data_IF_418789764416
#
_entry.id   IF_418789764416
#
_cell.length_a   1.000
_cell.length_b   1.000
_cell.length_c   1.000
_cell.angle_alpha   90.00
_cell.angle_beta   90.00
_cell.angle_gamma   90.00
#
_symmetry.space_group_name_H-M   'P 1'
#
loop_
_entity.id
_entity.type
_entity.pdbx_description
1 polymer ?
#
# COMPACT_ATOMS: atom_id res chain seq x y z
N UNK A 1 6.78 -22.61 1.11
CA UNK A 1 8.42 -22.51 0.43
C UNK A 1 9.26 -21.69 1.43
N UNK A 2 10.53 -22.29 2.11
CA UNK A 2 11.66 -21.31 2.71
C UNK A 2 11.11 -21.92 3.97
N UNK A 3 9.67 -21.57 4.81
CA UNK A 3 9.35 -21.54 6.23
C UNK A 3 8.41 -22.72 6.29
N UNK A 4 8.39 -23.99 5.68
CA UNK A 4 7.36 -24.63 5.94
C UNK A 4 6.23 -24.53 6.94
N UNK A 5 5.80 -23.14 5.90
CA UNK A 5 4.10 -23.03 6.47
C UNK A 5 3.50 -23.04 5.51
N UNK A 6 2.36 -24.20 5.88
CA UNK A 6 1.06 -24.44 5.15
C UNK A 6 0.01 -23.13 4.49
N UNK A 7 0.27 -22.75 3.33
CA UNK A 7 -0.73 -21.72 3.14
C UNK A 7 -1.30 -22.14 1.74
N UNK A 8 -2.79 -21.48 1.42
CA UNK A 8 -3.56 -21.70 0.49
C UNK A 8 -2.60 -21.18 -0.93
N UNK A 9 -3.06 -21.45 -1.72
CA UNK A 9 -3.47 -21.00 -3.39
C UNK A 9 -4.03 -19.46 -3.32
N UNK A 10 -3.08 -18.74 -3.83
CA UNK A 10 -4.07 -16.83 -3.60
C UNK A 10 -5.23 -17.34 -4.20
N UNK A 11 -5.81 -16.57 -3.78
CA UNK A 11 -7.83 -16.63 -4.18
C UNK A 11 -7.98 -15.05 -4.40
N UNK A 12 -8.35 -14.66 -5.60
CA UNK A 12 -8.72 -13.31 -6.24
C UNK A 12 -9.80 -12.62 -5.35
N UNK A 13 -9.82 -11.77 -5.08
CA UNK A 13 -10.99 -11.17 -4.82
C UNK A 13 -11.77 -10.05 -6.16
N UNK A 14 -12.34 -10.54 -6.63
CA UNK A 14 -12.46 -9.28 -8.38
C UNK A 14 -13.52 -8.05 -7.05
N UNK A 15 -13.17 -7.18 -7.99
CA UNK A 15 -13.27 -5.57 -7.57
C UNK A 15 -14.45 -5.72 -8.21
N UNK A 16 -15.75 -4.84 -7.87
CA UNK A 16 -16.86 -4.58 -8.11
C UNK A 16 -16.60 -3.31 -9.32
N UNK A 17 -16.44 -3.26 -10.98
CA UNK A 17 -16.29 -3.11 -11.89
C UNK A 17 -16.23 -1.30 -11.92
N UNK A 18 -17.88 -1.17 -11.46
CA UNK A 18 -18.28 0.36 -11.09
C UNK A 18 -17.88 1.05 -9.85
N UNK A 19 -17.48 -0.02 -8.68
CA UNK A 19 -17.11 0.82 -7.34
C UNK A 19 -15.34 1.11 -7.67
N UNK A 20 -15.09 -0.29 -8.01
CA UNK A 20 -13.37 0.49 -7.98
C UNK A 20 -12.69 0.51 -9.93
N UNK A 21 -12.05 1.39 -10.24
CA UNK A 21 -11.45 1.18 -11.43
C UNK A 21 -10.29 -0.08 -11.44
N UNK A 22 -10.03 -0.87 -10.42
CA UNK A 22 -9.13 -1.92 -10.54
C UNK A 22 -10.14 -3.05 -10.78
N UNK A 23 -9.90 -3.83 -11.55
CA UNK A 23 -9.99 -5.12 -11.81
C UNK A 23 -10.70 -6.37 -10.84
N UNK A 24 -9.49 -6.15 -9.67
CA UNK A 24 -9.42 -7.13 -8.46
C UNK A 24 -9.07 -6.22 -7.06
N UNK A 25 -9.28 -6.61 -5.62
CA UNK A 25 -9.26 -6.22 -4.46
C UNK A 25 -7.96 -7.14 -4.45
N UNK A 26 -7.03 -7.40 -5.48
CA UNK A 26 -5.80 -8.25 -5.27
C UNK A 26 -6.21 -9.88 -4.39
N UNK A 27 -4.82 -10.86 -4.24
CA UNK A 27 -5.01 -12.23 -4.04
C UNK A 27 -4.80 -11.92 -1.84
N UNK A 28 -6.15 -12.88 -1.90
CA UNK A 28 -5.56 -12.98 -0.38
C UNK A 28 -4.71 -14.90 -0.27
N UNK A 29 -4.28 -14.88 0.75
CA UNK A 29 -3.31 -16.11 1.44
C UNK A 29 -3.94 -16.38 2.21
N UNK A 30 -4.84 -17.10 2.83
CA UNK A 30 -5.03 -18.24 4.07
C UNK A 30 -3.80 -18.61 4.15
N UNK A 31 -3.23 -18.22 5.52
CA UNK A 31 -2.26 -18.89 5.82
C UNK A 31 -2.84 -20.03 7.34
N UNK A 32 -2.70 -21.56 7.12
CA UNK A 32 -3.28 -22.77 7.49
C UNK A 32 -2.60 -23.18 8.60
N UNK A 33 -1.56 -22.22 9.02
CA UNK A 33 -0.37 -22.92 10.26
C UNK A 33 -0.30 -21.90 10.71
N UNK A 34 -0.18 -21.78 12.32
CA UNK A 34 0.06 -20.68 13.26
C UNK A 34 1.68 -20.42 13.01
N UNK A 35 1.87 -19.08 12.84
CA UNK A 35 3.00 -18.54 12.48
C UNK A 35 4.07 -18.37 13.92
N UNK A 36 4.98 -19.55 14.32
CA UNK A 36 5.67 -19.85 15.77
C UNK A 36 6.74 -18.65 15.72
N UNK A 37 7.05 -18.37 14.27
CA UNK A 37 8.45 -16.92 14.62
C UNK A 37 7.80 -15.61 14.23
N UNK A 38 8.41 -14.84 15.13
CA UNK A 38 7.85 -13.35 14.94
C UNK A 38 9.25 -13.14 12.98
N UNK A 39 9.93 -13.66 13.19
CA UNK A 39 10.69 -13.70 12.15
C UNK A 39 10.42 -13.34 10.69
N UNK A 40 9.55 -14.79 10.83
CA UNK A 40 8.91 -15.68 9.74
C UNK A 40 7.55 -14.54 8.96
N UNK A 41 6.77 -14.04 10.29
CA UNK A 41 5.69 -13.23 10.30
C UNK A 41 6.22 -11.91 9.62
N UNK A 42 7.46 -11.12 10.34
CA UNK A 42 7.99 -10.10 9.30
C UNK A 42 8.32 -10.34 7.95
N UNK A 43 9.41 -11.20 7.33
CA UNK A 43 9.50 -11.71 6.21
C UNK A 43 8.46 -12.05 5.57
N UNK A 44 7.59 -12.63 6.07
CA UNK A 44 5.60 -12.83 5.19
C UNK A 44 5.19 -11.66 4.72
N UNK A 45 4.72 -10.75 5.81
CA UNK A 45 4.41 -9.40 5.62
C UNK A 45 5.18 -8.27 4.94
N UNK A 46 6.73 -8.61 4.79
CA UNK A 46 7.77 -7.64 3.82
C UNK A 46 7.60 -8.29 2.13
N UNK A 47 7.45 -9.44 2.27
CA UNK A 47 7.45 -10.24 1.07
C UNK A 47 6.75 -9.23 -0.39
N UNK A 48 5.60 -9.28 0.21
CA UNK A 48 4.43 -9.05 -0.51
C UNK A 48 4.58 -6.88 -1.21
N UNK A 49 4.58 -6.39 -0.20
CA UNK A 49 4.90 -4.82 -0.64
C UNK A 49 6.13 -4.67 -1.02
N UNK A 50 7.21 -5.39 -1.07
CA UNK A 50 8.56 -5.32 -0.73
C UNK A 50 8.71 -5.63 -2.83
N UNK A 51 7.91 -6.88 -3.07
CA UNK A 51 7.60 -7.43 -4.21
C UNK A 51 7.12 -6.15 -5.12
N UNK A 52 5.58 -5.71 -5.11
CA UNK A 52 4.99 -5.33 -5.54
C UNK A 52 5.45 -3.45 -5.78
N UNK A 53 6.70 -3.09 -5.02
CA UNK A 53 7.03 -1.85 -5.08
C UNK A 53 8.23 -1.92 -6.00
N UNK A 54 8.91 -3.10 -5.96
CA UNK A 54 10.30 -3.51 -7.19
C UNK A 54 9.76 -3.74 -8.39
N UNK A 55 8.72 -4.24 -8.32
CA UNK A 55 7.54 -3.78 -9.87
C UNK A 55 7.67 -2.92 -10.38
N UNK A 56 6.37 -1.55 -9.01
CA UNK A 56 5.89 -0.86 -9.32
C UNK A 56 6.40 0.61 -10.06
N UNK A 57 8.05 0.55 -9.01
CA UNK A 57 8.60 1.85 -9.65
C UNK A 57 9.59 1.84 -10.83
N UNK A 58 9.94 0.41 -11.95
CA UNK A 58 10.27 0.50 -13.28
C UNK A 58 9.55 0.84 -13.82
N UNK A 59 8.32 0.12 -13.88
CA UNK A 59 6.87 0.49 -14.54
C UNK A 59 6.32 1.96 -14.76
N UNK A 60 6.48 2.66 -13.13
CA UNK A 60 6.40 4.11 -13.22
C UNK A 60 7.20 4.41 -13.92
N UNK A 61 8.28 4.27 -13.58
CA UNK A 61 9.60 5.22 -14.34
C UNK A 61 9.26 5.16 -15.69
N UNK A 62 9.33 4.32 -16.56
CA UNK A 62 9.40 3.43 -17.80
C UNK A 62 7.70 4.29 -18.52
N UNK A 63 6.78 4.15 -17.79
CA UNK A 63 5.51 5.02 -17.75
C UNK A 63 5.61 6.55 -18.00
N UNK A 64 6.13 6.96 -16.61
CA UNK A 64 6.54 8.86 -17.09
C UNK A 64 6.96 8.77 -18.02
N UNK A 65 8.15 8.39 -18.50
CA UNK A 65 9.12 8.87 -19.72
C UNK A 65 8.31 8.46 -21.07
N UNK A 66 6.94 7.61 -21.19
CA UNK A 66 6.20 7.78 -22.21
C UNK A 66 4.92 8.42 -22.37
N UNK A 67 4.32 9.14 -21.29
CA UNK A 67 2.66 10.12 -20.83
C UNK A 67 3.20 11.24 -21.77
N UNK A 68 2.12 11.94 -21.84
CA UNK A 68 2.28 12.94 -22.62
C UNK A 68 1.77 14.11 -21.45
N UNK A 69 2.36 15.15 -22.32
CA UNK A 69 2.50 16.55 -21.08
C UNK A 69 1.07 17.45 -22.39
N UNK A 70 0.06 17.36 -21.13
CA UNK A 70 -1.28 18.24 -21.82
C UNK A 70 -1.65 19.43 -20.95
N UNK A 71 -2.28 20.64 -21.87
CA UNK A 71 -2.30 22.04 -21.14
C UNK A 71 -3.83 21.27 -19.75
N UNK A 72 -3.86 21.83 -18.76
CA UNK A 72 -4.87 21.68 -18.17
C UNK A 72 -6.24 22.55 -18.52
N UNK A 73 -6.79 21.85 -19.26
CA UNK A 73 -8.25 22.15 -19.89
C UNK A 73 -9.27 22.23 -18.99
N UNK A 74 -10.06 22.76 -18.83
CA UNK A 74 -11.55 22.90 -17.88
C UNK A 74 -12.54 21.41 -18.24
N UNK A 75 -12.57 21.12 -19.45
CA UNK A 75 -13.51 20.50 -20.87
C UNK A 75 -12.74 18.45 -20.48
N UNK A 76 -12.02 18.66 -19.94
CA UNK A 76 -11.37 17.08 -20.30
C UNK A 76 -11.45 16.53 -18.68
N UNK A 77 -12.68 15.59 -18.95
CA UNK A 77 -13.08 15.00 -17.64
C UNK A 77 -12.39 13.60 -17.33
N UNK A 78 -11.16 13.85 -17.05
CA UNK A 78 -10.16 12.97 -16.33
C UNK A 78 -10.01 13.30 -15.28
N UNK A 79 -10.05 11.77 -14.58
CA UNK A 79 -9.75 11.61 -12.63
C UNK A 79 -8.63 12.22 -12.46
N UNK A 80 -8.29 13.18 -11.85
CA UNK A 80 -6.79 13.52 -11.34
C UNK A 80 -6.41 12.69 -10.21
N UNK A 81 -5.38 11.96 -10.41
CA UNK A 81 -4.84 11.59 -9.19
C UNK A 81 -3.75 12.02 -8.26
N UNK A 82 -3.71 11.54 -7.07
CA UNK A 82 -2.86 11.95 -5.93
C UNK A 82 -1.07 11.50 -6.27
N UNK A 83 0.04 12.27 -5.69
CA UNK A 83 0.79 12.39 -5.49
C UNK A 83 1.53 11.71 -4.38
N UNK A 84 2.31 10.61 -4.35
CA UNK A 84 2.90 9.85 -3.22
C UNK A 84 4.60 11.04 -3.32
N UNK A 85 5.06 10.74 -2.37
CA UNK A 85 6.21 11.23 -2.56
C UNK A 85 7.42 10.86 -3.52
N UNK A 86 7.17 8.97 -3.85
CA UNK A 86 8.13 9.03 -5.24
C UNK A 86 7.51 9.78 -6.38
N UNK A 87 6.13 9.58 -6.68
CA UNK A 87 5.42 10.37 -7.72
C UNK A 87 6.29 11.26 -8.16
N UNK A 88 6.10 12.08 -7.07
CA UNK A 88 6.94 13.71 -7.52
C UNK A 88 8.38 13.34 -7.29
N UNK A 89 9.15 13.15 -6.96
CA UNK A 89 10.89 12.66 -7.26
C UNK A 89 10.73 12.32 -8.48
N UNK A 90 9.93 11.11 -9.13
CA UNK A 90 9.99 10.73 -10.63
C UNK A 90 9.07 11.59 -11.75
N UNK A 91 8.64 12.18 -11.19
CA UNK A 91 8.24 13.45 -11.91
C UNK A 91 9.18 14.50 -12.19
N UNK A 92 9.64 15.02 -11.39
CA UNK A 92 10.65 15.61 -11.55
C UNK A 92 11.88 15.58 -12.24
N UNK A 93 11.89 14.60 -12.32
CA UNK A 93 13.76 13.99 -12.98
C UNK A 93 12.93 13.45 -14.05
N UNK A 94 11.98 13.07 -14.63
CA UNK A 94 11.63 12.63 -16.01
C UNK A 94 10.65 14.27 -16.53
N UNK A 95 9.91 14.88 -16.33
CA UNK A 95 9.27 16.50 -16.63
C UNK A 95 9.80 17.59 -15.62
N UNK A 96 11.23 17.94 -16.16
CA UNK A 96 12.02 18.91 -15.09
C UNK A 96 11.33 20.16 -16.02
N UNK A 97 10.72 21.12 -15.07
CA UNK A 97 10.53 22.46 -15.11
C UNK A 97 8.92 22.08 -15.98
N UNK A 98 8.10 21.32 -15.60
CA UNK A 98 6.67 21.05 -16.00
C UNK A 98 6.13 22.85 -15.57
N UNK A 99 5.27 23.43 -16.26
CA UNK A 99 4.56 24.76 -16.39
C UNK A 99 3.34 24.37 -15.30
N UNK A 100 2.69 25.48 -14.88
CA UNK A 100 1.77 24.72 -13.68
C UNK A 100 0.31 24.76 -14.18
N UNK A 101 0.54 25.30 -15.71
CA UNK A 101 -0.60 25.14 -16.58
C UNK A 101 -0.92 24.18 -17.28
N UNK A 102 0.29 22.89 -16.99
CA UNK A 102 0.19 21.40 -17.91
C UNK A 102 0.42 20.62 -16.72
N UNK A 103 -0.33 19.49 -17.23
CA UNK A 103 -0.51 18.18 -16.25
C UNK A 103 0.30 16.99 -17.13
N UNK A 104 0.60 16.21 -16.92
CA UNK A 104 0.78 15.17 -17.48
C UNK A 104 -0.36 13.51 -17.41
N UNK A 105 -1.06 13.67 -18.55
CA UNK A 105 -1.75 12.31 -18.54
C UNK A 105 -1.08 11.29 -19.09
N UNK A 106 -1.56 10.62 -17.79
CA UNK A 106 -0.88 9.23 -17.62
C UNK A 106 -0.46 7.95 -18.69
N UNK A 107 0.38 7.46 -18.78
CA UNK A 107 0.51 6.77 -19.57
C UNK A 107 -0.47 5.26 -19.07
N UNK A 108 -1.26 4.46 -19.46
CA UNK A 108 -1.98 3.01 -18.78
C UNK A 108 -0.57 2.29 -18.33
N UNK A 109 0.46 2.19 -18.53
CA UNK A 109 1.73 2.04 -18.22
C UNK A 109 2.02 2.57 -16.32
N UNK A 110 2.14 4.11 -16.72
CA UNK A 110 2.45 4.58 -15.51
C UNK A 110 1.27 4.44 -14.71
N UNK A 111 0.15 4.64 -15.14
CA UNK A 111 -1.13 4.15 -14.58
C UNK A 111 -1.11 3.24 -13.33
N UNK A 112 -0.55 1.77 -14.40
CA UNK A 112 -0.58 0.55 -13.46
C UNK A 112 1.03 0.93 -12.23
N UNK A 113 1.76 1.65 -12.34
CA UNK A 113 2.91 1.45 -11.84
C UNK A 113 1.86 3.05 -10.20
N UNK A 114 1.83 3.36 -10.30
CA UNK A 114 1.09 4.06 -9.67
C UNK A 114 -0.26 3.59 -8.49
N UNK A 115 -1.27 2.65 -9.35
CA UNK A 115 -1.96 1.53 -8.75
C UNK A 115 -0.73 0.51 -7.71
N UNK A 116 -0.04 0.25 -8.12
CA UNK A 116 1.41 -0.74 -7.59
C UNK A 116 1.98 0.40 -6.27
N UNK A 117 2.41 1.71 -6.31
CA UNK A 117 2.26 2.16 -5.43
C UNK A 117 1.28 2.60 -4.05
N UNK A 118 0.20 2.83 -4.51
CA UNK A 118 -1.27 2.56 -3.91
C UNK A 118 -1.10 1.67 -2.89
N UNK A 119 -1.46 0.67 -3.96
CA UNK A 119 -1.39 -1.10 -3.30
C UNK A 119 -0.65 -1.09 -2.13
N UNK A 120 0.87 -1.20 -2.64
CA UNK A 120 1.76 -1.36 -1.55
C UNK A 120 1.72 -0.20 -0.30
N UNK A 121 1.53 1.09 -0.61
CA UNK A 121 0.62 1.90 0.40
C UNK A 121 -0.26 1.25 2.42
N UNK A 122 -1.44 0.76 0.88
CA UNK A 122 -2.21 0.54 1.49
C UNK A 122 -2.12 -0.69 2.28
N UNK A 123 -0.99 -1.76 1.76
CA UNK A 123 -0.90 -2.92 2.45
C UNK A 123 -0.21 -2.71 3.63
N UNK A 124 0.55 -2.00 3.78
CA UNK A 124 1.95 -1.04 4.57
C UNK A 124 1.16 -0.75 5.94
N UNK A 125 -0.03 -0.53 5.91
CA UNK A 125 -0.58 0.15 6.90
C UNK A 125 -0.77 -0.74 8.19
N UNK A 126 -0.08 0.26 9.17
CA UNK A 126 0.23 -0.87 10.61
C UNK A 126 -0.84 -1.51 11.02
N UNK A 127 -2.51 -1.51 10.70
CA UNK A 127 -3.58 -1.79 10.92
C UNK A 127 -3.94 -3.49 10.73
N UNK A 128 -4.49 -3.86 11.80
CA UNK A 128 -5.29 -5.44 11.42
C UNK A 128 -4.39 -6.59 10.81
N UNK A 129 -5.10 -7.08 10.00
CA UNK A 129 -3.83 -8.11 9.29
C UNK A 129 -3.49 -7.47 7.76
N UNK A 130 -3.60 -6.70 7.78
CA UNK A 130 -2.05 -6.05 6.28
C UNK A 130 -0.90 -6.01 6.93
N UNK A 131 -0.13 -6.06 5.39
CA UNK A 131 0.82 -6.82 5.75
C UNK A 131 2.08 -5.88 6.39
N UNK A 132 1.36 -3.90 6.67
CA UNK A 132 2.13 -3.35 7.96
C UNK A 132 1.55 -4.15 9.06
N UNK A 133 0.42 -4.45 9.11
CA UNK A 133 -0.01 -5.02 10.51
C UNK A 133 0.98 -6.19 10.83
N UNK A 134 0.99 -7.24 10.28
CA UNK A 134 2.58 -8.28 10.68
C UNK A 134 3.76 -7.66 11.07
N UNK A 135 4.12 -6.41 9.97
CA UNK A 135 5.23 -6.10 10.34
C UNK A 135 5.69 -5.30 11.72
N UNK A 136 4.41 -4.43 12.09
CA UNK A 136 4.18 -3.64 12.87
C UNK A 136 4.58 -4.39 14.16
N UNK A 137 3.92 -5.73 14.61
CA UNK A 137 3.48 -6.73 14.98
C UNK A 137 4.58 -7.45 15.94
N UNK A 138 5.53 -7.62 14.62
CA UNK A 138 6.75 -8.37 14.62
C UNK A 138 7.69 -7.62 15.08
N UNK A 139 7.79 -6.16 14.77
CA UNK A 139 8.81 -5.20 15.35
C UNK A 139 8.29 -4.73 16.94
N UNK A 140 7.06 -4.37 16.79
CA UNK A 140 6.80 -3.56 18.22
C UNK A 140 6.41 -4.46 19.01
N UNK A 141 5.79 -5.79 19.24
CA UNK A 141 5.11 -6.68 20.21
C UNK A 141 3.71 -6.05 20.51
N UNK A 142 3.54 -6.25 21.51
CA UNK A 142 2.25 -5.95 22.20
C UNK A 142 2.06 -4.03 21.86
N UNK A 143 3.12 -3.33 22.18
CA UNK A 143 2.93 -2.00 21.43
C UNK A 143 1.74 -1.85 20.12
N UNK A 144 2.36 -2.76 19.23
CA UNK A 144 1.98 -2.50 18.03
C UNK A 144 0.09 -2.41 18.00
N UNK A 145 -0.45 -2.32 19.21
CA UNK A 145 -2.19 -2.90 19.10
C UNK A 145 -2.66 -1.16 19.73
N UNK A 146 -1.11 0.02 19.88
CA UNK A 146 -1.74 1.23 20.20
C UNK A 146 -1.55 1.93 19.09
N UNK A 147 -0.22 1.58 18.27
CA UNK A 147 0.22 1.76 17.21
C UNK A 147 -1.16 1.55 15.77
N UNK A 148 -1.65 0.75 16.03
CA UNK A 148 -2.77 -0.24 15.05
C UNK A 148 -3.57 0.87 15.32
N UNK A 149 -4.67 1.31 16.53
CA UNK A 149 -5.60 2.11 16.94
C UNK A 149 -5.49 3.53 16.25
N UNK A 150 -4.23 3.74 16.75
CA UNK A 150 -3.42 5.45 16.25
C UNK A 150 -3.64 5.39 14.76
N UNK A 151 -3.04 4.57 13.78
CA UNK A 151 -3.19 4.63 12.81
C UNK A 151 -4.66 4.15 11.94
N UNK A 152 -5.44 3.71 12.50
CA UNK A 152 -6.70 3.41 12.27
C UNK A 152 -7.88 4.54 12.71
N UNK A 153 -7.62 5.20 13.64
CA UNK A 153 -7.91 6.44 13.78
C UNK A 153 -7.02 7.96 13.24
N UNK A 154 -6.08 7.62 12.55
CA UNK A 154 -5.52 8.55 11.53
C UNK A 154 -6.30 8.77 10.30
N UNK A 155 -7.01 7.55 9.88
CA UNK A 155 -8.09 7.89 8.85
C UNK A 155 -9.46 8.73 8.75
N UNK A 156 -9.34 9.33 9.83
CA UNK A 156 -10.11 10.21 10.06
C UNK A 156 -9.67 11.45 9.62
N UNK A 157 -8.80 12.38 10.34
CA UNK A 157 -7.40 13.75 9.85
C UNK A 157 -7.75 13.62 8.36
N UNK A 158 -7.37 12.05 7.82
CA UNK A 158 -7.03 11.97 6.57
C UNK A 158 -8.43 12.08 5.54
N UNK A 159 -9.52 11.94 6.17
CA UNK A 159 -10.51 11.93 5.47
C UNK A 159 -11.12 13.36 4.58
N UNK A 160 -10.71 14.42 5.63
CA UNK A 160 -10.98 15.95 5.24
C UNK A 160 -10.02 16.18 4.11
N UNK A 161 -9.24 15.11 3.81
CA UNK A 161 -7.84 15.41 2.71
C UNK A 161 -8.82 14.97 1.27
N UNK A 162 -9.34 13.41 1.76
CA UNK A 162 -9.75 12.82 0.71
C UNK A 162 -10.95 11.80 1.10
N UNK A 163 -12.26 11.76 0.64
CA UNK A 163 -13.18 10.64 1.10
C UNK A 163 -12.95 9.35 0.94
N UNK A 164 -12.00 9.30 0.04
CA UNK A 164 -11.73 7.97 -0.17
C UNK A 164 -10.82 7.30 0.78
N UNK A 165 -10.47 7.66 1.76
CA UNK A 165 -10.03 7.29 3.30
C UNK A 165 -11.43 6.88 4.45
N UNK A 166 -11.92 7.49 4.26
CA UNK A 166 -13.63 6.56 4.56
C UNK A 166 -14.37 5.50 4.34
N UNK A 167 -13.89 5.30 2.80
CA UNK A 167 -14.19 4.50 2.05
C UNK A 167 -13.02 2.75 2.10
N UNK A 168 -11.71 3.28 2.53
CA UNK A 168 -10.88 2.23 3.11
C UNK A 168 -10.64 2.14 4.67
N UNK A 169 -11.40 2.82 5.28
CA UNK A 169 -11.36 2.87 6.41
C UNK A 169 -12.51 1.92 6.45
N UNK A 170 -13.83 2.00 5.87
CA UNK A 170 -14.95 1.07 6.16
C UNK A 170 -14.34 -0.67 5.97
N UNK A 171 -13.91 -0.38 4.85
CA UNK A 171 -13.53 -1.69 4.27
C UNK A 171 -12.39 -2.66 5.24
N UNK A 172 -11.23 -1.75 5.83
CA UNK A 172 -10.51 -1.93 6.92
C UNK A 172 -11.55 -2.82 7.67
N UNK A 173 -12.74 -1.76 8.25
CA UNK A 173 -13.49 -2.72 9.41
C UNK A 173 -13.96 -3.49 9.22
N UNK A 174 -14.64 -4.12 7.72
CA UNK A 174 -15.10 -4.85 7.23
C UNK A 174 -14.47 -6.12 7.43
N UNK A 175 -13.07 -6.10 7.00
CA UNK A 175 -12.10 -7.41 6.80
C UNK A 175 -11.84 -7.87 7.79
N UNK A 176 -11.92 -6.93 9.27
CA UNK A 176 -11.51 -6.71 10.35
C UNK A 176 -12.17 -7.72 11.41
N UNK A 177 -13.62 -7.49 10.54
CA UNK A 177 -14.75 -8.30 11.34
C UNK A 177 -14.76 -9.60 11.23
N UNK A 178 -13.75 -10.24 10.35
CA UNK A 178 -14.16 -11.49 9.83
C UNK A 178 -12.69 -12.41 10.70
N UNK A 179 -12.00 -11.57 10.96
CA UNK A 179 -10.63 -12.55 11.73
C UNK A 179 -10.40 -11.94 13.07
N UNK A 180 -9.88 -13.02 13.78
CA UNK A 180 -9.53 -12.82 15.54
C UNK A 180 -7.83 -12.77 14.94
N UNK A 181 -6.91 -12.37 15.15
CA UNK A 181 -5.66 -12.18 15.12
C UNK A 181 -5.35 -13.62 15.51
N UNK A 182 -4.87 -14.41 14.77
CA UNK A 182 -3.88 -15.41 15.61
C UNK A 182 -3.24 -15.69 16.59
N UNK A 183 -3.13 -16.08 17.67
CA UNK A 183 -2.41 -15.98 19.03
C UNK A 183 -1.41 -16.78 18.62
N UNK A 184 0.10 -15.64 18.52
CA UNK A 184 0.91 -15.97 18.70
C UNK A 184 1.72 -16.66 19.73
N UNK A 185 1.87 -17.70 19.75
CA UNK A 185 2.64 -18.57 21.14
C UNK A 185 3.83 -18.11 21.38
N UNK A 186 4.93 -17.82 20.71
CA UNK A 186 6.25 -17.34 21.07
C UNK A 186 6.60 -15.68 20.70
N UNK A 187 6.31 -14.55 21.74
CA UNK A 187 5.91 -13.13 21.58
C UNK A 187 7.36 -12.56 22.18
N UNK A 188 8.23 -13.51 22.69
CA UNK A 188 9.35 -13.39 23.86
C UNK A 188 10.64 -13.81 23.48
N UNK A 189 10.64 -14.07 22.08
CA UNK A 189 12.33 -13.88 20.96
C UNK A 189 11.84 -12.88 20.75
N UNK A 190 13.81 -12.00 20.79
CA UNK A 190 13.99 -10.85 19.70
C UNK A 190 14.27 -11.19 18.55
N UNK A 191 13.81 -10.10 17.71
CA UNK A 191 14.15 -10.33 16.60
C UNK A 191 15.59 -10.10 15.61
N UNK A 192 16.04 -10.47 15.07
CA UNK A 192 17.48 -10.60 14.47
C UNK A 192 17.38 -9.21 13.85
N UNK A 193 18.92 -8.88 13.51
CA UNK A 193 19.25 -7.92 13.31
C UNK A 193 18.80 -7.30 11.67
N UNK A 194 19.02 -8.30 10.72
CA UNK A 194 18.59 -8.50 9.84
C UNK A 194 17.29 -8.03 9.44
N UNK A 195 16.15 -9.30 10.00
CA UNK A 195 14.84 -8.69 10.21
C UNK A 195 14.14 -7.64 10.07
N UNK A 196 14.93 -6.78 11.70
CA UNK A 196 14.96 -5.49 11.93
C UNK A 196 15.07 -4.36 10.88
N UNK A 197 16.23 -4.74 10.15
CA UNK A 197 16.45 -3.93 8.99
C UNK A 197 15.06 -4.08 7.61
N UNK A 198 14.96 -5.10 7.78
CA UNK A 198 13.37 -5.41 6.38
C UNK A 198 12.55 -4.35 7.24
N UNK A 199 11.87 -4.19 8.29
CA UNK A 199 10.85 -4.06 8.94
C UNK A 199 11.30 -2.04 8.66
N UNK A 200 12.56 -1.95 9.14
CA UNK A 200 12.61 -0.19 8.43
C UNK A 200 12.41 0.50 6.90
N UNK A 201 13.08 -0.88 6.14
CA UNK A 201 13.00 -1.07 4.69
C UNK A 201 11.35 -0.52 3.91
N UNK A 202 10.81 -1.70 4.65
CA UNK A 202 9.07 -1.75 4.65
C UNK A 202 8.30 0.17 5.19
N UNK A 203 9.10 0.37 6.31
CA UNK A 203 8.36 1.41 6.72
C UNK A 203 8.71 2.60 5.78
N UNK A 204 10.21 2.70 5.24
CA UNK A 204 10.78 3.88 4.01
C UNK A 204 9.59 3.58 3.11
N UNK A 205 9.46 2.79 2.81
CA UNK A 205 8.62 2.27 1.49
C UNK A 205 7.59 2.41 1.58
N UNK A 206 6.76 2.86 3.10
CA UNK A 206 5.12 3.16 3.27
C UNK A 206 5.28 4.45 2.77
N UNK A 207 6.40 5.12 3.29
CA UNK A 207 6.52 6.74 3.12
C UNK A 207 6.73 7.09 1.76
N UNK A 208 7.35 6.44 1.64
CA UNK A 208 7.84 6.90 -0.36
C UNK A 208 6.22 7.12 -0.76
N UNK A 209 5.67 6.07 -0.57
CA UNK A 209 4.56 5.40 -1.62
C UNK A 209 3.00 6.07 -0.90
N UNK A 210 3.74 6.57 0.47
CA UNK A 210 1.79 7.33 0.78
C UNK A 210 1.55 8.44 0.25
N UNK A 211 0.16 8.14 -0.36
CA UNK A 211 -0.63 9.44 -1.30
C UNK A 211 -1.75 9.65 -0.01
N UNK A 212 -1.89 10.93 0.08
CA UNK A 212 -2.94 11.61 1.29
C UNK A 212 -4.13 11.73 0.21
N UNK A 213 -4.13 11.70 -0.89
CA UNK A 213 -5.22 12.23 -1.56
C UNK A 213 -5.28 11.35 -3.04
N UNK A 214 -5.61 10.60 -3.08
CA UNK A 214 -5.34 8.58 -3.93
C UNK A 214 -6.32 9.68 -5.11
N UNK A 215 -7.71 10.33 -5.15
CA UNK A 215 -8.66 10.78 -5.94
C UNK A 215 -8.57 12.15 -5.55
N UNK A 216 -8.35 13.07 -6.52
CA UNK A 216 -8.91 14.52 -6.41
C UNK A 216 -9.76 14.75 -7.20
N UNK A 217 -10.76 15.23 -7.00
CA UNK A 217 -11.92 16.28 -6.88
C UNK A 217 -11.22 17.49 -8.01
N UNK A 218 -12.07 17.38 -9.43
CA UNK A 218 -11.82 18.84 -10.16
C UNK A 218 -12.36 19.99 -9.11
N UNK A 219 -11.29 21.10 -8.86
CA UNK A 219 -11.35 22.13 -8.91
C UNK A 219 -11.75 23.11 -9.44
#
# INVERSE_FOLDING_TARGET
MKHNVDATLPYFIPAPPFLFLIGTFGAFIKIKSPIYRRDALLQIGAAGPIAGFIIAVPALIIGLMISTVVIVDSEQVGIILGDSILMKILTALTHPGLPDNMDILLHPVAFAGWIGLLVTMLNLLPIGQLDGGHIAYAMLGDKHKIVAKAAFLALIPLSFLSLNWLVWGILILVLMRTTKHPPIQDIRTPLSKENMYVGYVCLVIFLLCFIPAPFQTPQ
#
